data_IF_920242102208
#
_entry.id   IF_920242102208
#
_cell.length_a   1.000
_cell.length_b   1.000
_cell.length_c   1.000
_cell.angle_alpha   90.00
_cell.angle_beta   90.00
_cell.angle_gamma   90.00
#
_symmetry.space_group_name_H-M   'P 1'
#
loop_
_entity.id
_entity.type
_entity.pdbx_description
1 polymer ?
#
# COMPACT_ATOMS: atom_id res chain seq x y z
N UNK A 1 -7.33 0.38 -19.49
CA UNK A 1 -5.71 0.21 -19.83
C UNK A 1 -5.04 0.09 -18.54
N UNK A 2 -4.03 -0.51 -18.10
CA UNK A 2 -3.25 -0.20 -17.47
C UNK A 2 -1.59 0.31 -17.75
N UNK A 3 -1.29 1.19 -17.37
CA UNK A 3 -0.03 1.83 -17.40
C UNK A 3 0.89 1.47 -16.40
N UNK A 4 1.43 0.33 -15.47
CA UNK A 4 2.00 0.02 -15.11
C UNK A 4 1.44 -1.71 -15.15
N UNK A 5 2.93 -2.24 -14.50
CA UNK A 5 3.10 -3.86 -14.39
C UNK A 5 3.18 -3.82 -12.97
N UNK A 6 2.72 -5.02 -12.63
CA UNK A 6 3.29 -4.99 -10.57
C UNK A 6 3.76 -6.92 -10.72
N UNK A 7 4.81 -7.25 -10.82
CA UNK A 7 5.65 -8.24 -10.96
C UNK A 7 6.42 -9.02 -9.58
N UNK A 8 5.72 -9.95 -9.25
CA UNK A 8 6.57 -10.63 -7.63
C UNK A 8 7.88 -11.04 -7.82
N UNK A 9 8.75 -10.33 -6.90
CA UNK A 9 9.90 -10.30 -7.45
C UNK A 9 10.97 -11.04 -6.18
N UNK A 10 9.84 -11.48 -5.15
CA UNK A 10 10.29 -12.26 -3.86
C UNK A 10 8.95 -12.35 -3.42
N UNK A 11 8.80 -13.66 -2.16
CA UNK A 11 7.80 -13.49 -1.32
C UNK A 11 7.28 -12.74 -0.76
N UNK A 12 7.88 -11.40 -0.56
CA UNK A 12 7.75 -9.89 0.28
C UNK A 12 7.45 -8.72 -0.74
N UNK A 13 7.72 -9.01 -1.68
CA UNK A 13 7.70 -7.35 -2.71
C UNK A 13 7.20 -7.75 -3.71
N UNK A 14 5.99 -6.63 -5.04
CA UNK A 14 6.05 -6.41 -6.12
C UNK A 14 6.56 -5.12 -6.57
N UNK A 15 7.65 -5.47 -7.20
CA UNK A 15 7.65 -4.33 -8.36
C UNK A 15 7.52 -3.86 -9.14
N UNK A 16 7.04 -2.53 -8.78
CA UNK A 16 5.84 -2.03 -10.09
C UNK A 16 6.99 -1.53 -11.39
N UNK A 17 6.64 -1.47 -12.67
CA UNK A 17 7.47 -1.45 -13.65
C UNK A 17 6.35 -0.78 -14.53
N UNK A 18 6.68 0.82 -14.81
CA UNK A 18 5.97 1.40 -16.36
C UNK A 18 6.08 0.61 -17.80
N UNK A 19 4.90 0.74 -18.08
CA UNK A 19 4.99 -0.47 -19.21
C UNK A 19 5.73 0.24 -20.36
N UNK A 20 5.53 1.38 -20.64
CA UNK A 20 6.06 1.51 -21.85
C UNK A 20 7.45 2.20 -21.70
N UNK A 21 8.07 2.59 -20.69
CA UNK A 21 9.61 2.44 -20.50
C UNK A 21 10.09 1.30 -20.27
N UNK A 22 9.34 0.76 -19.30
CA UNK A 22 10.36 -0.71 -18.76
C UNK A 22 10.76 -0.52 -17.60
N UNK A 23 10.47 1.32 -16.62
CA UNK A 23 11.39 1.71 -15.38
C UNK A 23 10.79 0.83 -14.71
N UNK A 24 11.74 0.72 -13.31
CA UNK A 24 11.25 0.14 -12.03
C UNK A 24 10.58 1.66 -11.25
N UNK A 25 9.27 1.71 -11.09
CA UNK A 25 8.89 3.39 -10.82
C UNK A 25 8.47 3.32 -9.26
N UNK A 26 8.30 2.10 -8.63
CA UNK A 26 8.75 1.85 -7.30
C UNK A 26 8.34 -0.18 -6.67
N UNK A 27 7.81 -0.24 -5.64
CA UNK A 27 7.53 -1.29 -5.12
C UNK A 27 6.36 -1.43 -3.89
N UNK A 28 5.69 -2.42 -3.61
CA UNK A 28 5.09 -2.93 -2.75
C UNK A 28 5.22 -3.94 -1.57
N UNK A 29 5.61 -3.51 -0.75
CA UNK A 29 6.39 -4.83 0.34
C UNK A 29 4.91 -5.40 1.11
N UNK A 30 4.91 -6.86 1.12
CA UNK A 30 3.39 -7.47 1.58
C UNK A 30 3.87 -8.64 2.51
N UNK A 31 3.66 -8.64 3.55
CA UNK A 31 3.52 -9.37 4.95
C UNK A 31 2.25 -10.07 5.42
N UNK A 32 2.31 -11.40 5.83
CA UNK A 32 1.35 -12.15 6.50
C UNK A 32 1.46 -12.16 7.72
N UNK A 33 1.58 -10.92 8.66
CA UNK A 33 2.05 -11.35 10.20
C UNK A 33 1.00 -12.78 11.18
N UNK A 34 -0.24 -12.45 10.23
CA UNK A 34 -1.42 -13.31 11.01
C UNK A 34 -1.85 -14.31 10.22
N UNK A 35 -1.35 -15.45 9.62
CA UNK A 35 -2.34 -16.22 8.50
C UNK A 35 -3.37 -16.67 9.41
N UNK A 36 -3.29 -17.54 10.74
CA UNK A 36 -4.45 -17.67 10.87
C UNK A 36 -5.49 -17.00 10.51
N UNK A 37 -5.52 -15.80 10.88
CA UNK A 37 -6.33 -14.45 10.70
C UNK A 37 -6.69 -14.38 9.04
N UNK A 38 -6.08 -15.20 8.59
CA UNK A 38 -5.70 -14.00 6.79
C UNK A 38 -5.33 -12.59 6.82
N UNK A 39 -4.56 -11.76 7.84
CA UNK A 39 -4.75 -10.60 7.72
C UNK A 39 -3.19 -10.29 6.99
N UNK A 40 -3.44 -9.58 5.67
CA UNK A 40 -1.84 -9.19 4.87
C UNK A 40 -1.77 -7.42 5.46
N UNK A 41 -0.31 -7.30 5.69
CA UNK A 41 -0.05 -6.22 5.36
C UNK A 41 1.00 -5.31 4.48
N UNK A 42 0.75 -4.00 4.08
CA UNK A 42 1.19 -3.74 2.90
C UNK A 42 1.91 -2.36 3.33
N UNK A 43 2.73 -2.31 2.74
CA UNK A 43 3.50 -0.62 2.37
C UNK A 43 3.92 -0.41 0.78
N UNK A 44 3.79 0.59 0.51
CA UNK A 44 4.80 0.61 -0.73
C UNK A 44 5.46 2.94 -0.97
N UNK A 45 5.89 2.15 -2.17
CA UNK A 45 7.04 3.62 -2.46
C UNK A 45 6.76 3.50 -3.62
N UNK A 46 6.29 4.76 -4.22
CA UNK A 46 6.61 5.00 -5.51
C UNK A 46 7.71 6.27 -5.69
N UNK A 47 8.66 6.43 -6.49
CA UNK A 47 9.45 7.21 -7.25
C UNK A 47 8.83 8.65 -7.09
N UNK A 48 9.66 9.69 -6.81
CA UNK A 48 8.95 10.86 -6.58
C UNK A 48 8.64 11.33 -8.15
N UNK A 49 9.13 10.82 -9.66
CA UNK A 49 9.30 11.40 -10.75
C UNK A 49 8.01 11.25 -11.32
N UNK A 50 7.21 9.82 -10.32
CA UNK A 50 5.58 9.39 -11.08
C UNK A 50 4.62 9.42 -10.13
N UNK A 51 4.91 10.50 -9.48
CA UNK A 51 3.52 10.48 -8.36
C UNK A 51 2.73 11.70 -9.04
N UNK A 52 1.85 11.70 -8.80
CA UNK A 52 0.66 12.36 -9.22
C UNK A 52 0.30 11.76 -10.92
N UNK A 53 0.25 10.23 -10.96
CA UNK A 53 0.22 10.08 -12.61
C UNK A 53 -1.17 8.48 -12.22
N UNK A 54 -1.12 8.21 -11.07
CA UNK A 54 -2.22 7.32 -10.34
C UNK A 54 -1.60 5.87 -10.60
N UNK A 55 -0.07 5.80 -10.73
CA UNK A 55 0.22 4.48 -10.84
C UNK A 55 0.34 3.75 -9.38
N UNK A 56 0.71 4.32 -8.44
CA UNK A 56 0.48 3.89 -7.19
C UNK A 56 -0.81 3.09 -6.72
N UNK A 57 -2.17 4.05 -7.30
CA UNK A 57 -3.06 3.51 -7.45
C UNK A 57 -3.22 2.41 -8.18
N UNK A 58 -3.01 2.32 -9.36
CA UNK A 58 -3.25 1.01 -10.47
C UNK A 58 -2.77 -0.38 -9.78
N UNK A 59 -1.34 0.36 -8.87
CA UNK A 59 -0.67 -0.88 -8.80
C UNK A 59 -1.47 -1.65 -6.92
N UNK A 60 -1.66 -0.76 -6.31
CA UNK A 60 -2.42 -1.24 -5.37
C UNK A 60 -3.89 -1.92 -5.74
N UNK A 61 -4.45 -1.54 -6.49
CA UNK A 61 -5.79 -2.00 -6.88
C UNK A 61 -5.71 -3.19 -6.98
N UNK A 62 -4.62 -3.53 -7.63
CA UNK A 62 -3.97 -5.09 -8.91
C UNK A 62 -3.70 -6.21 -7.53
N UNK A 63 -2.96 -5.30 -6.65
CA UNK A 63 -2.38 -6.47 -5.78
C UNK A 63 -4.08 -6.83 -4.64
N UNK A 64 -4.55 -5.81 -4.33
CA UNK A 64 -5.90 -6.03 -3.71
C UNK A 64 -6.86 -6.83 -4.34
N UNK A 65 -7.05 -6.88 -5.88
CA UNK A 65 -7.47 -7.59 -6.60
C UNK A 65 -6.90 -9.61 -6.80
N UNK A 66 -5.34 -9.43 -6.43
CA UNK A 66 -4.73 -10.57 -6.49
C UNK A 66 -5.25 -11.30 -5.03
N UNK A 67 -4.82 -10.86 -3.93
CA UNK A 67 -4.86 -11.22 -2.83
C UNK A 67 -6.36 -11.37 -1.82
N UNK A 68 -6.70 -10.17 -1.82
CA UNK A 68 -8.19 -9.71 -1.14
C UNK A 68 -9.61 -10.64 -1.71
N UNK A 69 -9.55 -12.34 -0.84
CA UNK A 69 -10.10 -13.10 -1.70
C UNK A 69 -10.70 -13.58 -0.24
N UNK A 70 -11.76 -14.91 -0.38
CA UNK A 70 -12.37 -15.39 0.69
C UNK A 70 -11.39 -16.50 0.75
N UNK A 71 -10.57 -16.78 -0.25
CA UNK A 71 -9.77 -18.08 -0.16
C UNK A 71 -8.34 -17.33 0.22
N UNK A 72 -7.94 -16.22 0.26
CA UNK A 72 -6.88 -15.71 0.74
C UNK A 72 -6.70 -15.30 1.75
N UNK A 73 -6.65 -13.53 1.52
CA UNK A 73 -6.95 -12.87 2.95
C UNK A 73 -8.03 -11.80 2.74
N UNK A 74 -8.51 -11.82 4.26
CA UNK A 74 -9.55 -11.25 4.32
C UNK A 74 -9.61 -10.26 4.41
N UNK A 75 -8.44 -9.66 4.98
CA UNK A 75 -8.65 -8.37 5.17
C UNK A 75 -6.92 -7.61 5.04
N UNK A 76 -6.63 -6.86 4.36
CA UNK A 76 -5.22 -6.05 4.38
C UNK A 76 -4.87 -4.53 4.89
N UNK A 77 -4.27 -4.32 5.53
CA UNK A 77 -3.71 -3.33 6.50
C UNK A 77 -3.03 -2.77 5.83
N UNK A 78 -2.82 -1.14 5.75
CA UNK A 78 -1.74 -0.62 5.70
C UNK A 78 -1.49 0.55 6.34
N UNK A 79 -0.44 1.20 6.86
CA UNK A 79 -0.38 2.29 7.57
C UNK A 79 0.69 2.98 7.43
N UNK A 80 0.36 4.44 7.29
CA UNK A 80 1.02 6.01 6.82
C UNK A 80 1.44 6.74 8.12
N UNK A 81 2.68 7.85 7.37
CA UNK A 81 2.41 8.92 8.40
C UNK A 81 0.92 10.15 8.10
N UNK A 82 1.07 10.31 9.07
CA UNK A 82 -0.67 11.27 9.13
C UNK A 82 0.23 12.70 8.29
N UNK A 83 1.23 12.76 8.12
CA UNK A 83 1.60 13.94 7.27
C UNK A 83 2.10 13.85 5.63
N UNK A 84 1.78 12.45 5.46
CA UNK A 84 1.93 11.83 4.06
C UNK A 84 0.60 11.68 3.20
N UNK A 85 -0.02 13.14 2.49
CA UNK A 85 -1.27 13.29 2.35
C UNK A 85 -1.39 12.50 0.83
N UNK A 86 -0.31 12.54 0.19
CA UNK A 86 -0.72 11.35 -0.37
C UNK A 86 -0.94 10.21 -0.88
N UNK A 87 -0.47 9.86 0.23
CA UNK A 87 -0.28 8.33 0.55
C UNK A 87 -1.97 8.03 0.96
N UNK A 88 -2.35 9.17 1.92
CA UNK A 88 -3.33 9.03 3.03
C UNK A 88 -4.57 8.94 2.04
N UNK A 89 -4.39 9.98 0.47
CA UNK A 89 -5.54 9.99 -0.71
C UNK A 89 -5.74 8.84 -1.03
N UNK A 90 -4.66 8.07 -1.31
CA UNK A 90 -4.24 6.88 -2.14
C UNK A 90 -5.28 6.09 -1.66
N UNK A 91 -5.24 5.69 -0.47
CA UNK A 91 -4.92 4.69 0.26
C UNK A 91 -6.96 5.10 0.65
N UNK A 92 -7.55 6.00 0.70
CA UNK A 92 -8.86 6.53 0.33
C UNK A 92 -9.64 5.78 -1.02
N UNK A 93 -8.62 6.70 -2.04
CA UNK A 93 -9.08 6.18 -3.15
C UNK A 93 -9.26 4.62 -3.80
N UNK A 94 -8.47 3.41 -2.85
CA UNK A 94 -8.28 2.53 -3.16
C UNK A 94 -9.63 1.88 -2.70
N UNK A 95 -10.14 2.35 -1.69
CA UNK A 95 -11.38 1.98 -1.11
C UNK A 95 -10.92 1.76 0.32
N UNK A 96 -9.51 2.24 1.18
CA UNK A 96 -9.63 1.60 2.20
C UNK A 96 -10.26 2.60 3.46
N UNK A 97 -10.70 1.75 4.26
CA UNK A 97 -10.89 2.55 5.50
C UNK A 97 -10.14 2.72 6.59
N UNK A 98 -10.19 3.95 7.05
CA UNK A 98 -9.48 4.69 8.44
C UNK A 98 -10.10 3.81 9.49
N UNK A 99 -9.41 2.95 10.45
CA UNK A 99 -9.56 2.41 11.47
C UNK A 99 -9.00 3.16 12.73
N UNK A 100 -7.89 4.25 12.58
CA UNK A 100 -7.66 4.85 13.55
C UNK A 100 -6.21 5.39 13.68
N UNK A 101 -5.61 5.78 14.64
CA UNK A 101 -4.00 6.87 14.55
C UNK A 101 -3.88 5.96 15.57
N UNK A 102 -2.65 5.73 15.74
CA UNK A 102 -1.47 5.48 16.70
C UNK A 102 -0.32 7.01 16.94
N UNK A 103 -0.83 6.96 18.40
CA UNK A 103 -0.34 7.93 18.35
C UNK A 103 1.48 7.82 18.60
N UNK A 104 2.31 8.97 18.11
CA UNK A 104 3.63 8.67 18.21
C UNK A 104 4.43 7.90 17.58
N UNK A 105 4.10 6.74 16.42
CA UNK A 105 4.52 5.89 16.01
C UNK A 105 5.81 5.88 15.36
N UNK A 106 6.13 7.10 14.52
CA UNK A 106 7.10 7.08 13.93
C UNK A 106 8.17 8.63 13.79
N UNK A 107 8.99 8.74 13.51
CA UNK A 107 10.08 9.71 13.81
C UNK A 107 10.23 10.22 12.74
N UNK A 108 10.26 11.35 12.31
CA UNK A 108 10.26 12.32 11.58
C UNK A 108 12.44 12.17 11.29
N UNK A 109 13.20 11.78 10.26
CA UNK A 109 14.57 11.71 10.66
C UNK A 109 15.19 13.30 10.41
N UNK A 110 14.49 14.18 9.80
CA UNK A 110 14.89 15.13 9.57
C UNK A 110 14.72 16.34 10.80
N UNK A 111 13.57 16.42 11.49
CA UNK A 111 13.58 16.90 12.45
C UNK A 111 13.50 16.44 14.03
N UNK A 112 13.71 14.78 13.85
CA UNK A 112 13.26 14.09 14.97
C UNK A 112 12.76 14.24 15.83
N UNK A 113 10.99 14.80 15.58
CA UNK A 113 10.33 14.88 15.89
C UNK A 113 9.35 13.11 15.88
N UNK A 114 8.57 12.71 16.76
CA UNK A 114 7.50 12.03 16.98
C UNK A 114 6.04 12.30 16.15
N UNK A 115 5.86 11.06 15.29
CA UNK A 115 4.62 11.91 14.40
C UNK A 115 3.67 10.70 14.33
N UNK A 116 2.54 11.18 14.59
CA UNK A 116 1.13 9.49 14.15
C UNK A 116 1.15 9.18 13.23
N UNK A 117 0.57 7.65 13.09
CA UNK A 117 0.79 6.76 12.42
C UNK A 117 -0.82 6.38 12.03
N UNK A 118 -1.38 7.13 10.74
CA UNK A 118 -2.77 6.22 10.65
C UNK A 118 -2.46 5.07 10.07
N UNK A 119 -3.75 4.35 10.34
CA UNK A 119 -3.88 2.57 10.10
C UNK A 119 -5.69 2.68 9.11
N UNK A 120 -5.03 1.78 8.07
CA UNK A 120 -6.45 1.81 7.13
C UNK A 120 -6.40 0.13 7.26
N UNK A 121 -7.42 -0.40 6.55
CA UNK A 121 -8.00 -1.20 6.41
C UNK A 121 -8.58 -1.81 5.11
N UNK A 122 -8.81 -2.62 4.53
CA UNK A 122 -9.89 -3.05 3.45
C UNK A 122 -9.87 -4.88 3.44
N UNK A 123 -11.44 -4.96 3.97
CA UNK A 123 -11.93 -6.30 4.11
C UNK A 123 -12.82 -6.95 2.75
N UNK A 124 -12.67 -8.19 2.42
CA UNK A 124 -13.49 -8.84 1.37
C UNK A 124 -14.87 -8.31 1.26
N UNK A 125 -15.15 -7.59 2.09
CA UNK A 125 -17.02 -7.30 2.07
C UNK A 125 -16.78 -5.88 1.94
N UNK A 126 -15.35 -4.65 2.02
CA UNK A 126 -15.39 -3.56 1.02
C UNK A 126 -15.34 -3.68 -0.14
N UNK A 127 -14.63 -4.53 -0.52
CA UNK A 127 -14.00 -4.28 -2.03
C UNK A 127 -15.06 -4.39 -2.73
#
# INVERSE_FOLDING_TARGET
NSFVNAMVKNTNAWVIVEKESGACIGYISFDIPYQELRIGEIGYVIGEKWHGKGYGTEAVKKMISEYLSKDRLYLIEAKCNIDNKPSLNLLEKVGFIKDGVLRKRRIDKNTGEYRDLVVYSITTNDK
#
